data_IF_112098151623
#
_entry.id   IF_112098151623
#
_cell.length_a   1.000
_cell.length_b   1.000
_cell.length_c   1.000
_cell.angle_alpha   90.00
_cell.angle_beta   90.00
_cell.angle_gamma   90.00
#
_symmetry.space_group_name_H-M   'P 1'
#
loop_
_entity.id
_entity.type
_entity.pdbx_description
1 polymer ?
#
# COMPACT_ATOMS: atom_id res chain seq x y z
N UNK A 1 -12.75 -5.52 -56.48
CA UNK A 1 -12.31 -6.46 -55.08
C UNK A 1 -11.03 -6.88 -54.70
N UNK A 2 -10.01 -6.74 -55.61
CA UNK A 2 -9.06 -7.63 -54.78
C UNK A 2 -8.06 -6.69 -54.35
N UNK A 3 -7.99 -5.41 -54.77
CA UNK A 3 -7.07 -4.46 -54.01
C UNK A 3 -7.33 -4.15 -52.62
N UNK A 4 -8.71 -4.14 -52.54
CA UNK A 4 -9.34 -3.63 -50.61
C UNK A 4 -8.83 -5.24 -49.60
N UNK A 5 -9.02 -6.68 -50.56
CA UNK A 5 -8.19 -7.41 -49.55
C UNK A 5 -6.65 -7.26 -49.56
N UNK A 6 -6.21 -6.70 -50.25
CA UNK A 6 -4.81 -7.04 -49.99
C UNK A 6 -4.22 -5.34 -48.99
N UNK A 7 -4.96 -4.86 -49.31
CA UNK A 7 -4.85 -3.68 -48.15
C UNK A 7 -5.56 -3.98 -46.78
N UNK A 8 -6.18 -4.47 -46.65
CA UNK A 8 -6.75 -5.23 -45.27
C UNK A 8 -5.94 -6.11 -44.59
N UNK A 9 -4.79 -7.29 -45.62
CA UNK A 9 -4.33 -7.73 -45.35
C UNK A 9 -2.96 -7.34 -45.04
N UNK A 10 -2.36 -6.08 -45.40
CA UNK A 10 -1.24 -5.24 -45.31
C UNK A 10 -1.44 -4.62 -43.87
N UNK A 11 -2.60 -4.07 -43.86
CA UNK A 11 -2.83 -3.48 -42.23
C UNK A 11 -2.96 -4.47 -41.18
N UNK A 12 -3.52 -5.40 -41.24
CA UNK A 12 -3.58 -6.65 -40.42
C UNK A 12 -2.59 -7.31 -39.76
N UNK A 13 -1.33 -7.39 -41.05
CA UNK A 13 -0.07 -7.94 -40.81
C UNK A 13 0.77 -6.36 -39.96
N UNK A 14 0.84 -5.50 -40.37
CA UNK A 14 1.27 -3.88 -39.62
C UNK A 14 0.77 -4.32 -38.05
N UNK A 15 -0.61 -4.54 -37.82
CA UNK A 15 -1.04 -4.68 -36.55
C UNK A 15 -0.51 -6.04 -35.72
N UNK A 16 -0.07 -6.94 -36.53
CA UNK A 16 0.07 -7.82 -35.90
C UNK A 16 2.04 -8.15 -35.93
N UNK A 17 2.67 -6.67 -36.49
CA UNK A 17 4.17 -6.85 -36.56
C UNK A 17 4.17 -5.52 -35.24
N UNK A 18 3.25 -4.89 -34.97
CA UNK A 18 2.85 -3.59 -34.27
C UNK A 18 2.95 -4.26 -32.61
N UNK A 19 3.06 -5.77 -32.41
CA UNK A 19 3.16 -5.84 -30.72
C UNK A 19 5.23 -4.93 -30.39
N UNK A 20 4.57 -4.36 -29.97
CA UNK A 20 5.86 -3.50 -29.12
C UNK A 20 6.33 -4.30 -28.13
N UNK A 21 7.63 -4.47 -28.33
CA UNK A 21 7.99 -5.22 -27.57
C UNK A 21 7.48 -4.58 -26.48
N UNK A 22 7.05 -5.11 -25.32
CA UNK A 22 6.79 -5.02 -23.77
C UNK A 22 7.79 -5.35 -23.13
N UNK A 23 8.59 -4.36 -22.51
CA UNK A 23 9.70 -4.49 -21.82
C UNK A 23 9.36 -5.39 -20.97
N UNK A 24 9.60 -6.68 -20.55
CA UNK A 24 9.83 -7.71 -19.60
C UNK A 24 10.99 -7.31 -18.69
N UNK A 25 10.34 -7.03 -16.89
CA UNK A 25 10.57 -6.63 -16.10
C UNK A 25 12.01 -6.79 -15.95
N UNK A 26 12.49 -6.36 -14.60
CA UNK A 26 13.65 -5.13 -14.32
C UNK A 26 13.68 -4.93 -13.30
N UNK A 27 14.56 -4.41 -12.46
CA UNK A 27 14.31 -3.54 -11.20
C UNK A 27 14.09 -1.99 -11.95
N UNK A 28 13.59 -1.91 -12.90
CA UNK A 28 13.05 -0.80 -13.88
C UNK A 28 14.15 -0.58 -15.04
N UNK A 29 15.38 -1.05 -14.59
CA UNK A 29 16.52 -1.19 -15.50
C UNK A 29 17.45 -0.09 -14.70
N UNK A 30 18.54 0.26 -15.29
CA UNK A 30 19.62 1.26 -14.74
C UNK A 30 18.97 2.38 -14.97
N UNK A 31 18.55 3.05 -13.96
CA UNK A 31 17.86 4.42 -13.95
C UNK A 31 18.87 5.30 -14.91
N UNK A 32 18.71 5.74 -15.67
CA UNK A 32 19.49 6.96 -16.49
C UNK A 32 19.66 8.36 -15.83
N UNK A 33 18.29 8.40 -15.16
CA UNK A 33 18.10 9.70 -14.55
C UNK A 33 17.81 9.36 -12.94
N UNK A 34 18.45 9.83 -12.12
CA UNK A 34 17.98 9.46 -10.63
C UNK A 34 16.60 10.26 -10.03
N UNK A 35 16.11 11.52 -10.93
CA UNK A 35 14.88 12.35 -11.13
C UNK A 35 13.66 11.12 -11.72
N UNK A 36 14.03 10.58 -12.55
CA UNK A 36 12.68 9.98 -12.98
C UNK A 36 13.21 8.10 -12.89
N UNK A 37 13.71 7.60 -11.73
CA UNK A 37 13.81 6.71 -11.79
C UNK A 37 13.01 5.33 -12.81
N UNK A 38 13.41 4.66 -13.17
CA UNK A 38 12.76 3.53 -13.84
C UNK A 38 12.07 2.60 -13.09
N UNK A 39 10.87 2.54 -13.31
CA UNK A 39 9.95 1.95 -12.12
C UNK A 39 9.90 0.35 -12.13
N UNK A 40 10.07 -0.16 -11.33
CA UNK A 40 10.38 -1.98 -11.02
C UNK A 40 9.16 -2.56 -9.75
N UNK A 41 9.47 -3.50 -9.95
CA UNK A 41 8.83 -4.21 -8.65
C UNK A 41 9.40 -3.69 -7.10
N UNK A 42 10.83 -3.56 -6.72
CA UNK A 42 11.13 -2.64 -5.65
C UNK A 42 10.50 -1.73 -5.39
N UNK A 43 10.15 -0.36 -6.47
CA UNK A 43 9.46 0.68 -6.33
C UNK A 43 7.99 0.31 -6.07
N UNK A 44 7.58 -0.52 -6.31
CA UNK A 44 6.35 -1.05 -5.57
C UNK A 44 6.11 -0.82 -4.55
N UNK A 45 6.95 -1.98 -4.14
CA UNK A 45 6.69 -2.72 -2.15
C UNK A 45 7.24 -1.20 -1.35
N UNK A 46 8.09 -0.24 -2.10
CA UNK A 46 8.70 0.68 -1.44
C UNK A 46 7.04 1.93 -1.21
N UNK A 47 6.56 2.28 -2.41
CA UNK A 47 5.11 3.16 -2.85
C UNK A 47 4.41 2.53 -2.02
N UNK A 48 3.98 1.26 -1.61
CA UNK A 48 3.25 0.62 -0.96
C UNK A 48 2.99 0.52 0.36
N UNK A 49 3.94 0.62 0.52
CA UNK A 49 4.94 0.35 2.32
C UNK A 49 4.44 1.88 3.17
N UNK A 50 5.02 2.50 1.92
CA UNK A 50 4.76 4.23 2.02
C UNK A 50 3.36 4.73 2.10
N UNK A 51 2.43 4.52 1.42
CA UNK A 51 1.02 4.52 1.31
C UNK A 51 0.29 4.09 2.39
N UNK A 52 0.23 3.22 2.59
CA UNK A 52 0.00 2.12 3.85
C UNK A 52 0.28 3.32 5.37
N UNK A 53 1.29 3.83 5.10
CA UNK A 53 1.70 4.49 6.71
C UNK A 53 0.70 5.72 6.66
N UNK A 54 0.76 6.70 5.05
CA UNK A 54 0.39 7.69 5.00
C UNK A 54 -1.00 7.80 5.16
N UNK A 55 -1.45 6.75 4.93
CA UNK A 55 -3.44 6.68 4.89
C UNK A 55 -3.44 7.06 6.22
N UNK A 56 -3.04 6.94 7.34
CA UNK A 56 -3.12 6.95 8.55
C UNK A 56 -2.02 7.29 9.33
N UNK A 57 -0.91 7.78 8.96
CA UNK A 57 0.22 8.43 9.40
C UNK A 57 0.86 9.93 8.84
N UNK A 58 0.01 10.96 7.62
CA UNK A 58 0.85 11.03 6.53
C UNK A 58 2.47 12.41 6.75
N UNK A 59 2.22 12.85 8.54
CA UNK A 59 3.51 13.35 9.25
C UNK A 59 4.46 12.30 9.37
N UNK A 60 4.38 11.35 9.49
CA UNK A 60 5.29 10.43 9.55
C UNK A 60 6.21 9.97 8.39
N UNK A 61 5.35 10.01 6.91
CA UNK A 61 5.88 9.95 5.87
C UNK A 61 6.72 11.53 4.72
N UNK A 62 6.78 11.98 5.66
CA UNK A 62 6.60 13.86 5.00
C UNK A 62 8.25 13.73 4.72
N UNK A 63 8.95 13.19 5.38
CA UNK A 63 10.64 12.66 4.47
C UNK A 63 10.65 12.42 3.41
N UNK A 64 9.96 11.30 3.03
CA UNK A 64 9.76 10.06 2.03
C UNK A 64 9.18 10.80 0.44
N UNK A 65 7.81 11.57 1.39
CA UNK A 65 7.51 12.60 0.29
C UNK A 65 7.95 13.79 -0.48
N UNK A 66 8.62 14.22 0.03
CA UNK A 66 9.55 15.37 0.04
C UNK A 66 10.04 15.31 -1.61
N UNK A 67 10.90 13.66 -1.60
CA UNK A 67 12.08 13.68 -2.69
C UNK A 67 11.00 11.90 -3.38
N UNK A 68 10.07 11.84 -3.24
CA UNK A 68 9.63 9.99 -3.75
C UNK A 68 11.08 9.67 -4.73
N UNK A 69 11.09 10.38 -5.77
CA UNK A 69 12.15 9.61 -6.76
C UNK A 69 13.55 9.38 -5.89
N UNK A 70 14.17 10.33 -5.09
CA UNK A 70 15.10 9.82 -4.77
C UNK A 70 15.01 8.76 -3.57
N UNK A 71 14.40 8.60 -3.08
CA UNK A 71 13.14 7.31 -2.36
C UNK A 71 13.41 5.81 -3.00
N UNK A 72 12.72 6.07 -4.12
CA UNK A 72 12.60 4.93 -5.73
C UNK A 72 13.80 4.97 -6.53
N UNK A 73 14.71 5.51 -6.75
CA UNK A 73 15.50 5.40 -7.05
C UNK A 73 16.80 4.38 -6.35
N UNK A 74 16.91 4.97 -4.87
CA UNK A 74 17.64 4.05 -4.12
C UNK A 74 17.27 2.21 -3.83
N UNK A 75 15.97 2.31 -4.00
CA UNK A 75 15.63 1.16 -4.52
C UNK A 75 16.55 0.22 -5.57
N UNK A 76 17.14 0.74 -6.45
CA UNK A 76 17.65 -0.27 -7.84
C UNK A 76 19.60 -0.24 -7.16
N UNK A 77 20.16 0.81 -6.19
CA UNK A 77 21.47 0.98 -6.01
C UNK A 77 22.17 -0.54 -5.67
N UNK A 78 21.44 -1.07 -4.64
CA UNK A 78 22.15 -2.74 -4.03
C UNK A 78 22.47 -3.77 -5.70
N UNK A 79 21.50 -3.35 -6.47
CA UNK A 79 21.81 -4.34 -7.77
C UNK A 79 22.39 -3.42 -8.70
N UNK A 80 22.78 -2.28 -9.09
CA UNK A 80 23.15 -1.73 -10.04
C UNK A 80 24.23 -1.12 -9.64
N UNK A 81 24.86 -0.68 -8.57
CA UNK A 81 25.76 0.60 -8.11
C UNK A 81 26.42 -0.29 -7.11
N UNK A 82 26.01 -0.97 -6.42
CA UNK A 82 26.66 -1.72 -5.00
C UNK A 82 26.66 -3.60 -5.33
N UNK A 83 26.30 -4.03 -6.00
CA UNK A 83 26.37 -5.22 -6.77
C UNK A 83 26.82 -6.21 -5.72
N UNK A 84 26.20 -6.03 -4.46
CA UNK A 84 26.51 -6.75 -3.19
C UNK A 84 25.86 -7.92 -2.83
N UNK A 85 25.34 -8.60 -3.43
CA UNK A 85 24.64 -9.89 -3.99
C UNK A 85 24.36 -11.09 -2.80
N UNK A 86 25.43 -10.87 -2.05
CA UNK A 86 25.84 -11.58 -0.90
C UNK A 86 24.37 -11.28 0.48
N UNK A 87 23.77 -9.91 0.60
CA UNK A 87 22.49 -9.24 1.00
C UNK A 87 21.44 -9.18 0.81
N UNK A 88 21.27 -9.63 -0.60
CA UNK A 88 19.99 -9.86 -1.44
C UNK A 88 19.41 -11.32 -0.81
N UNK A 89 19.69 -12.44 -0.35
CA UNK A 89 19.70 -13.74 -0.38
C UNK A 89 19.36 -13.80 1.29
N UNK A 90 18.80 -14.66 1.60
CA UNK A 90 18.54 -15.19 3.02
C UNK A 90 18.37 -16.80 3.08
N UNK A 91 19.11 -17.64 3.13
CA UNK A 91 18.45 -19.37 3.33
C UNK A 91 18.01 -19.53 4.53
N UNK A 92 16.88 -19.39 4.56
CA UNK A 92 16.09 -20.05 5.81
C UNK A 92 16.35 -21.52 6.27
N UNK A 93 16.21 -22.03 5.47
CA UNK A 93 16.39 -23.73 5.60
C UNK A 93 17.53 -24.28 6.30
N UNK A 94 19.07 -23.37 5.66
CA UNK A 94 20.11 -23.54 6.70
C UNK A 94 20.17 -22.76 7.84
N UNK A 95 19.82 -21.73 7.85
CA UNK A 95 20.24 -20.90 9.08
C UNK A 95 18.79 -20.97 10.28
N UNK A 96 17.70 -21.28 9.47
CA UNK A 96 16.54 -21.09 10.25
C UNK A 96 16.18 -19.53 10.75
N UNK A 97 15.88 -19.26 12.23
CA UNK A 97 16.12 -18.08 13.31
C UNK A 97 17.10 -18.05 13.77
N UNK A 98 18.59 -18.66 13.09
CA UNK A 98 20.03 -18.01 14.52
C UNK A 98 20.57 -17.46 13.68
N UNK A 99 19.80 -16.28 12.68
CA UNK A 99 20.59 -15.23 12.09
C UNK A 99 21.97 -16.21 11.06
N UNK A 100 21.74 -15.73 9.91
CA UNK A 100 22.73 -16.40 8.69
C UNK A 100 24.13 -16.53 9.53
N UNK A 101 25.10 -16.66 8.38
CA UNK A 101 26.56 -16.02 8.39
C UNK A 101 26.49 -14.77 9.02
N UNK A 102 26.99 -14.70 10.39
CA UNK A 102 26.91 -13.20 11.28
C UNK A 102 27.56 -12.23 10.52
N UNK A 103 27.46 -11.45 9.37
CA UNK A 103 27.65 -10.89 8.58
C UNK A 103 26.90 -10.38 6.90
N UNK A 104 26.03 -11.22 7.35
CA UNK A 104 25.70 -11.74 5.66
C UNK A 104 24.27 -11.82 5.38
N UNK A 105 23.41 -11.09 4.38
CA UNK A 105 21.82 -11.91 4.26
C UNK A 105 21.27 -10.45 4.43
N UNK A 106 20.29 -10.37 3.38
CA UNK A 106 18.68 -9.56 3.68
C UNK A 106 18.83 -8.87 5.38
N UNK A 107 18.21 -9.95 5.85
CA UNK A 107 18.03 -9.78 7.43
C UNK A 107 19.28 -8.68 8.36
N UNK A 108 20.19 -8.96 8.01
CA UNK A 108 21.04 -7.80 8.38
C UNK A 108 21.57 -6.34 7.67
N UNK A 109 21.24 -6.51 6.44
CA UNK A 109 21.45 -5.38 5.69
C UNK A 109 20.37 -4.48 5.63
N UNK A 110 19.09 -4.97 6.55
CA UNK A 110 17.62 -4.67 6.54
C UNK A 110 17.72 -3.57 7.67
N UNK A 111 18.62 -4.34 8.75
CA UNK A 111 18.78 -3.78 10.17
C UNK A 111 20.12 -2.36 9.73
N UNK A 112 20.68 -3.19 9.37
CA UNK A 112 21.88 -1.88 9.16
C UNK A 112 21.47 -0.40 8.22
N UNK A 113 20.73 -0.70 7.49
CA UNK A 113 19.65 0.53 6.69
C UNK A 113 18.87 0.87 7.67
N UNK A 114 18.30 0.06 9.20
CA UNK A 114 17.25 0.72 9.59
C UNK A 114 17.83 1.33 10.54
N UNK A 115 18.86 1.05 11.02
CA UNK A 115 19.99 2.17 11.84
C UNK A 115 20.31 3.03 11.36
N UNK A 116 20.43 3.32 9.82
CA UNK A 116 20.87 4.40 9.49
C UNK A 116 19.85 5.46 9.11
N UNK A 117 18.35 4.76 8.90
CA UNK A 117 17.28 5.64 8.30
C UNK A 117 16.61 5.91 9.92
N UNK A 118 16.60 5.17 10.92
CA UNK A 118 17.06 6.19 12.34
C UNK A 118 17.65 6.89 12.87
N UNK A 119 18.94 7.29 12.61
CA UNK A 119 20.14 7.77 12.75
C UNK A 119 19.68 9.30 11.93
N UNK A 120 19.46 9.24 10.77
CA UNK A 120 19.28 10.15 10.11
C UNK A 120 18.24 10.88 10.63
N UNK A 121 17.19 10.21 10.40
CA UNK A 121 15.99 10.74 11.16
C UNK A 121 15.92 11.39 12.31
N UNK A 122 16.54 10.94 13.59
CA UNK A 122 16.95 11.71 14.50
C UNK A 122 17.21 13.01 14.36
N UNK A 123 18.64 12.83 13.64
CA UNK A 123 19.17 14.35 13.41
C UNK A 123 18.06 15.17 11.97
N UNK A 124 17.68 15.16 11.55
CA UNK A 124 16.24 16.08 10.96
C UNK A 124 15.62 16.52 12.04
N UNK A 125 15.30 15.16 13.01
CA UNK A 125 14.17 15.79 13.59
C UNK A 125 15.04 17.18 14.65
N UNK A 126 16.06 16.45 15.55
CA UNK A 126 16.74 17.82 16.16
C UNK A 126 17.05 19.06 15.62
N UNK A 127 17.16 18.83 14.11
CA UNK A 127 17.41 19.90 13.45
C UNK A 127 16.48 20.95 12.94
N UNK A 128 15.39 20.59 13.42
CA UNK A 128 13.79 21.00 13.61
C UNK A 128 12.99 20.52 11.89
N UNK A 129 13.27 19.19 11.47
CA UNK A 129 12.94 18.67 10.13
C UNK A 129 12.73 19.49 8.72
N UNK A 130 13.87 20.49 8.48
CA UNK A 130 13.86 21.11 7.32
C UNK A 130 13.80 20.54 6.28
N UNK A 131 12.77 21.24 5.11
CA UNK A 131 12.73 20.69 3.78
C UNK A 131 14.18 20.90 2.85
N UNK A 132 14.92 20.20 2.30
CA UNK A 132 15.91 20.16 1.84
C UNK A 132 17.32 19.93 2.80
N UNK A 133 16.22 18.88 4.04
CA UNK A 133 17.93 18.50 4.44
C UNK A 133 18.84 17.28 3.94
N UNK A 134 19.89 17.52 4.12
CA UNK A 134 20.76 16.46 3.90
C UNK A 134 20.56 15.15 4.77
N UNK A 135 20.23 15.16 5.92
CA UNK A 135 19.55 14.32 6.68
C UNK A 135 18.50 13.04 6.12
N UNK A 136 17.17 14.27 6.34
CA UNK A 136 16.25 13.68 5.52
C UNK A 136 16.45 12.85 3.96
N UNK A 137 17.65 13.83 3.17
CA UNK A 137 17.94 12.56 2.14
C UNK A 137 18.76 11.33 2.54
N UNK A 138 19.06 11.51 3.09
CA UNK A 138 20.33 9.87 3.49
C UNK A 138 19.40 9.20 4.17
N UNK A 139 18.37 9.53 5.34
CA UNK A 139 17.21 8.88 5.51
C UNK A 139 16.47 8.05 4.62
N UNK A 140 16.00 9.02 3.19
CA UNK A 140 15.40 8.51 2.07
C UNK A 140 16.53 7.12 0.95
N UNK A 141 17.61 7.48 1.27
CA UNK A 141 18.71 6.50 0.56
C UNK A 141 18.69 4.96 1.47
N UNK A 142 18.74 5.49 2.71
CA UNK A 142 18.80 4.16 3.79
C UNK A 142 17.38 3.41 3.37
N UNK A 143 16.77 3.84 3.25
CA UNK A 143 15.14 3.34 2.98
C UNK A 143 15.15 2.95 1.98
N UNK A 144 15.46 3.58 0.56
CA UNK A 144 15.41 2.92 -0.36
C UNK A 144 16.40 1.21 -0.67
N UNK A 145 16.84 1.58 0.18
CA UNK A 145 18.13 0.54 0.25
C UNK A 145 17.73 -0.79 0.71
N UNK A 146 16.93 -0.82 2.03
CA UNK A 146 16.13 -1.47 3.42
C UNK A 146 15.17 -2.21 2.46
N UNK A 147 14.49 -1.24 1.75
CA UNK A 147 13.04 -1.76 0.95
C UNK A 147 13.68 -2.78 -0.28
N UNK A 148 14.70 -2.68 -1.00
CA UNK A 148 14.96 -3.52 -2.01
C UNK A 148 15.14 -5.15 -0.99
N UNK A 149 16.64 -5.00 -0.07
CA UNK A 149 16.75 -6.33 0.71
C UNK A 149 15.73 -6.85 1.06
N UNK A 150 14.65 -5.96 1.37
CA UNK A 150 13.15 -6.92 2.11
C UNK A 150 12.60 -7.65 0.98
N UNK A 151 12.42 -6.31 0.24
CA UNK A 151 11.94 -6.82 -1.11
C UNK A 151 12.16 -7.99 -1.55
N UNK A 152 13.49 -8.31 -1.64
CA UNK A 152 14.33 -9.76 -2.56
C UNK A 152 13.69 -11.05 -1.37
N UNK A 153 14.09 -10.60 -0.20
CA UNK A 153 13.63 -12.09 0.70
C UNK A 153 12.09 -12.44 0.77
N UNK A 154 11.12 -10.89 0.19
CA UNK A 154 9.69 -11.55 0.06
C UNK A 154 9.82 -12.44 -1.56
N UNK A 155 10.24 -12.30 -2.28
CA UNK A 155 10.48 -13.35 -3.43
C UNK A 155 10.98 -14.51 -3.04
N UNK A 156 10.38 -15.79 -3.19
CA UNK A 156 11.11 -16.92 -2.53
C UNK A 156 12.81 -17.54 -3.26
N UNK A 157 12.47 -16.84 -4.01
CA UNK A 157 13.93 -17.56 -4.98
C UNK A 157 15.46 -16.78 -3.94
N UNK A 158 15.33 -15.66 -3.28
CA UNK A 158 16.00 -15.43 -2.44
C UNK A 158 16.53 -16.14 -1.09
N UNK A 159 15.35 -16.91 -0.98
CA UNK A 159 15.47 -17.65 0.67
C UNK A 159 15.93 -19.24 0.71
N UNK A 160 16.76 -19.31 -0.18
CA UNK A 160 17.26 -20.74 -0.70
C UNK A 160 19.05 -20.72 -1.30
N UNK A 161 19.57 -19.26 -0.60
CA UNK A 161 20.96 -19.20 -1.46
C UNK A 161 21.75 -20.67 -0.68
N UNK A 162 22.12 -21.37 -1.50
CA UNK A 162 23.57 -22.29 -1.34
C UNK A 162 24.53 -21.43 -2.04
N UNK A 163 26.22 -21.44 -1.31
CA UNK A 163 26.52 -20.75 -1.76
C UNK A 163 27.61 -21.15 -3.63
N UNK A 164 26.56 -21.91 -4.63
CA UNK A 164 26.24 -21.75 -5.52
C UNK A 164 25.67 -21.40 -6.32
N UNK A 165 24.47 -20.76 -6.09
CA UNK A 165 23.21 -20.07 -6.11
C UNK A 165 23.17 -19.15 -7.42
N UNK A 166 24.11 -18.33 -6.61
CA UNK A 166 23.65 -16.68 -7.58
C UNK A 166 24.28 -17.21 -9.20
N UNK A 167 24.93 -18.32 -9.56
CA UNK A 167 24.60 -18.63 -10.80
C UNK A 167 23.85 -19.13 -11.54
N UNK A 168 22.50 -19.82 -10.79
CA UNK A 168 21.08 -20.82 -11.66
C UNK A 168 20.08 -20.14 -11.60
N UNK A 169 20.10 -19.03 -10.38
CA UNK A 169 18.90 -17.73 -10.79
C UNK A 169 18.96 -17.19 -11.54
N UNK A 170 19.98 -16.66 -12.15
CA UNK A 170 20.63 -15.79 -13.45
C UNK A 170 20.75 -16.25 -14.44
N UNK A 171 19.83 -18.05 -14.25
CA UNK A 171 20.43 -18.78 -15.86
C UNK A 171 19.27 -18.73 -16.78
N UNK A 172 19.88 -18.41 -17.73
CA UNK A 172 19.09 -18.13 -19.09
C UNK A 172 18.19 -19.45 -19.71
N UNK A 173 16.99 -19.29 -19.67
CA UNK A 173 15.97 -20.17 -19.65
C UNK A 173 15.36 -20.18 -20.78
N UNK A 174 15.38 -20.98 -21.66
CA UNK A 174 14.79 -20.76 -22.79
C UNK A 174 12.62 -21.59 -22.78
N UNK A 175 11.87 -20.61 -22.65
CA UNK A 175 10.41 -21.06 -22.90
C UNK A 175 9.64 -20.74 -23.90
N UNK A 176 8.64 -21.41 -24.13
CA UNK A 176 7.85 -21.37 -25.55
C UNK A 176 6.10 -20.85 -24.96
N UNK A 177 5.84 -20.05 -25.67
CA UNK A 177 3.91 -19.47 -25.51
C UNK A 177 3.88 -19.43 -27.29
N UNK A 178 3.47 -20.26 -27.59
CA UNK A 178 2.62 -20.57 -28.58
C UNK A 178 3.81 -21.02 -29.84
N UNK A 179 3.63 -19.82 -30.79
CA UNK A 179 4.81 -20.08 -31.64
C UNK A 179 6.48 -19.33 -31.13
N UNK A 180 5.88 -18.35 -30.07
CA UNK A 180 7.52 -17.58 -29.60
C UNK A 180 8.22 -18.58 -28.81
N UNK A 181 9.24 -18.46 -29.20
CA UNK A 181 10.74 -18.65 -28.10
C UNK A 181 11.34 -17.40 -27.76
N UNK A 182 11.38 -17.40 -26.06
CA UNK A 182 12.21 -16.13 -25.53
C UNK A 182 12.79 -16.87 -24.52
N UNK A 183 13.96 -16.04 -24.22
CA UNK A 183 14.91 -15.99 -23.50
C UNK A 183 14.86 -15.33 -22.60
N UNK A 184 14.63 -15.62 -21.19
CA UNK A 184 14.98 -14.48 -19.84
C UNK A 184 15.17 -15.44 -18.44
N UNK A 185 16.34 -14.63 -17.61
CA UNK A 185 16.17 -15.60 -16.09
C UNK A 185 14.66 -16.06 -15.60
N UNK A 186 15.28 -16.88 -15.03
CA UNK A 186 13.77 -17.29 -14.05
C UNK A 186 13.15 -16.25 -13.38
N UNK A 187 14.63 -15.17 -12.58
CA UNK A 187 14.29 -14.13 -11.93
C UNK A 187 13.19 -13.00 -12.47
N UNK A 188 13.63 -12.54 -13.99
CA UNK A 188 13.01 -11.96 -14.82
C UNK A 188 11.55 -12.70 -15.30
N UNK A 189 11.27 -14.18 -14.96
CA UNK A 189 10.06 -14.59 -15.16
C UNK A 189 9.35 -14.59 -14.07
N UNK A 190 9.61 -14.89 -12.85
CA UNK A 190 8.74 -14.30 -11.34
C UNK A 190 8.72 -13.30 -11.36
N UNK A 191 9.49 -12.21 -11.38
CA UNK A 191 9.25 -10.33 -11.62
C UNK A 191 8.06 -10.17 -12.18
N UNK A 192 8.15 -10.62 -13.92
CA UNK A 192 7.23 -10.25 -14.43
C UNK A 192 5.59 -11.53 -14.27
N UNK A 193 5.53 -11.72 -13.40
CA UNK A 193 4.22 -12.54 -12.80
C UNK A 193 3.50 -11.73 -11.81
N UNK A 194 4.48 -11.14 -11.32
CA UNK A 194 4.49 -10.79 -9.74
C UNK A 194 3.74 -9.33 -9.66
N UNK A 195 4.63 -8.49 -10.84
CA UNK A 195 3.55 -6.99 -11.23
C UNK A 195 2.34 -7.33 -12.04
N UNK A 196 2.15 -8.52 -12.72
CA UNK A 196 1.15 -8.75 -13.26
C UNK A 196 -0.01 -8.92 -12.68
N UNK A 197 -0.04 -9.93 -10.97
CA UNK A 197 -0.57 -9.58 -10.17
C UNK A 197 -1.00 -8.51 -9.53
N UNK A 198 -0.16 -7.66 -9.35
CA UNK A 198 0.10 -6.89 -9.07
C UNK A 198 -1.01 -5.48 -9.45
N UNK A 199 -1.24 -5.53 -11.27
CA UNK A 199 -1.54 -4.82 -12.34
C UNK A 199 -3.16 -4.79 -12.07
N UNK A 200 -3.26 -6.43 -11.87
CA UNK A 200 -4.45 -6.88 -11.82
C UNK A 200 -5.39 -6.90 -10.21
N UNK A 201 -4.42 -6.58 -9.27
CA UNK A 201 -5.12 -6.73 -8.14
C UNK A 201 -5.32 -5.02 -7.37
N UNK A 202 -4.01 -3.99 -7.95
CA UNK A 202 -3.95 -3.13 -7.38
C UNK A 202 -5.00 -2.34 -6.49
N UNK A 203 -6.46 -2.52 -6.85
CA UNK A 203 -7.77 -2.08 -6.50
C UNK A 203 -8.10 -3.25 -5.18
N UNK A 204 -7.57 -4.30 -5.08
CA UNK A 204 -7.71 -4.76 -3.63
C UNK A 204 -6.24 -4.65 -2.61
N UNK A 205 -5.48 -3.90 -3.11
CA UNK A 205 -4.25 -3.28 -2.31
C UNK A 205 -4.74 -2.71 -1.40
N UNK A 206 -5.41 -1.25 -2.19
CA UNK A 206 -6.42 -0.31 -2.10
C UNK A 206 -7.04 -0.81 -0.76
N UNK A 207 -8.21 -1.82 -0.91
CA UNK A 207 -8.87 -2.41 0.04
C UNK A 207 -8.15 -2.69 1.47
N UNK A 208 -7.01 -3.23 1.66
CA UNK A 208 -6.23 -3.98 2.38
C UNK A 208 -5.57 -2.54 3.39
N UNK A 209 -5.99 -2.08 4.96
CA UNK A 209 -5.56 -1.70 5.88
C UNK A 209 -4.44 -2.05 6.46
N UNK A 210 -3.39 -2.38 6.47
CA UNK A 210 -2.88 -3.52 7.35
C UNK A 210 -2.41 -2.55 8.41
N UNK A 211 -2.62 -3.26 9.48
CA UNK A 211 -2.18 -2.35 10.84
C UNK A 211 -0.48 -2.09 10.79
N UNK A 212 -0.03 -1.12 10.48
CA UNK A 212 1.47 -0.55 10.57
C UNK A 212 2.00 -0.78 11.94
N UNK A 213 1.10 -0.15 13.17
CA UNK A 213 1.24 -0.14 14.07
C UNK A 213 1.76 -1.34 14.66
N UNK A 214 1.67 -2.25 14.59
CA UNK A 214 1.83 -3.57 15.11
C UNK A 214 3.39 -3.80 15.17
N UNK A 215 3.84 -4.32 16.36
CA UNK A 215 5.06 -4.14 16.94
C UNK A 215 5.76 -4.89 15.50
N UNK A 216 7.23 -4.63 15.21
CA UNK A 216 8.18 -5.82 14.74
C UNK A 216 8.97 -6.92 15.17
N UNK A 217 8.49 -7.95 14.06
CA UNK A 217 8.65 -9.41 14.89
C UNK A 217 10.00 -9.12 15.83
N UNK A 218 9.60 -10.10 17.33
CA UNK A 218 10.93 -9.54 18.10
C UNK A 218 11.63 -8.19 18.12
N UNK A 219 10.59 -7.04 18.01
CA UNK A 219 11.16 -5.86 18.01
C UNK A 219 12.25 -5.30 17.39
N UNK A 220 12.36 -6.19 16.07
CA UNK A 220 13.84 -5.37 15.14
C UNK A 220 13.41 -5.78 13.66
N UNK A 221 14.25 -4.74 12.79
CA UNK A 221 14.30 -4.77 11.67
C UNK A 221 14.15 -6.12 10.54
N UNK A 222 15.18 -6.78 11.19
CA UNK A 222 15.95 -7.87 11.34
C UNK A 222 15.42 -8.98 11.38
N UNK A 223 14.42 -9.45 12.71
CA UNK A 223 13.22 -10.07 12.67
C UNK A 223 12.30 -9.98 11.99
N UNK A 224 11.62 -8.96 11.69
CA UNK A 224 10.53 -9.05 10.51
C UNK A 224 11.17 -9.33 9.08
N UNK A 225 12.28 -8.98 8.54
CA UNK A 225 13.12 -9.92 7.43
C UNK A 225 12.85 -11.16 8.07
N UNK A 226 13.34 -11.69 8.80
CA UNK A 226 13.45 -13.21 8.98
C UNK A 226 11.93 -13.86 8.60
N UNK A 227 10.90 -13.26 9.59
CA UNK A 227 9.34 -13.39 9.64
C UNK A 227 9.24 -13.84 7.75
N UNK A 228 9.47 -12.65 6.84
CA UNK A 228 8.94 -12.62 5.25
C UNK A 228 9.73 -13.87 4.87
N UNK A 229 11.39 -13.83 4.80
CA UNK A 229 11.52 -14.67 4.45
C UNK A 229 11.33 -16.47 4.93
N UNK A 230 11.31 -16.94 5.65
CA UNK A 230 10.51 -17.77 6.16
C UNK A 230 9.06 -18.22 5.54
N UNK A 231 8.03 -17.18 5.70
CA UNK A 231 6.90 -17.02 4.86
C UNK A 231 6.85 -17.24 3.61
N UNK A 232 7.96 -16.43 2.87
CA UNK A 232 8.57 -16.56 1.31
C UNK A 232 8.73 -18.19 0.96
N UNK A 233 9.40 -18.88 2.09
CA UNK A 233 10.19 -19.92 2.42
C UNK A 233 9.35 -20.69 1.85
N UNK A 234 7.79 -20.77 3.10
CA UNK A 234 6.98 -21.90 3.55
C UNK A 234 5.78 -22.18 2.91
N UNK A 235 5.83 -21.71 1.28
CA UNK A 235 4.64 -21.61 0.35
C UNK A 235 3.19 -21.58 0.63
N UNK A 236 2.56 -21.98 -0.54
CA UNK A 236 0.93 -21.68 -0.14
C UNK A 236 0.31 -22.56 0.97
N UNK A 237 1.15 -23.43 1.38
CA UNK A 237 -0.07 -23.83 2.03
C UNK A 237 0.45 -23.62 3.81
N UNK A 238 1.70 -23.20 3.76
CA UNK A 238 2.21 -22.67 5.39
C UNK A 238 2.41 -23.57 5.90
N UNK A 239 2.86 -25.01 5.34
CA UNK A 239 3.44 -26.20 6.45
C UNK A 239 4.83 -26.14 6.26
N UNK A 240 5.29 -25.31 5.13
CA UNK A 240 7.04 -25.52 5.06
C UNK A 240 7.01 -27.68 3.98
N UNK A 241 5.85 -27.87 3.93
CA UNK A 241 5.61 -28.96 2.77
C UNK A 241 4.66 -29.10 1.48
N UNK A 242 5.12 -28.36 0.49
CA UNK A 242 4.66 -28.44 -0.86
C UNK A 242 4.25 -30.04 -0.65
N UNK A 243 3.14 -30.15 -0.87
CA UNK A 243 2.38 -31.81 -0.68
C UNK A 243 2.88 -32.86 -1.80
N UNK A 244 4.04 -33.29 -2.25
CA UNK A 244 4.77 -33.60 -2.74
C UNK A 244 6.12 -34.01 -3.19
N UNK A 245 6.52 -33.14 -2.61
CA UNK A 245 8.37 -33.03 -1.56
C UNK A 245 8.16 -33.07 -0.20
N UNK A 246 8.70 -34.69 0.32
CA UNK A 246 8.66 -35.01 1.90
C UNK A 246 9.67 -34.21 2.23
N UNK A 247 9.20 -32.75 3.15
CA UNK A 247 9.94 -31.99 4.02
C UNK A 247 11.17 -31.25 3.31
N UNK A 248 11.30 -30.40 2.24
CA UNK A 248 11.86 -29.79 1.35
C UNK A 248 11.08 -28.14 1.02
N UNK A 249 12.35 -27.07 1.24
CA UNK A 249 11.60 -26.09 1.13
C UNK A 249 11.43 -25.81 -0.16
N UNK A 250 10.37 -24.77 -0.41
CA UNK A 250 10.42 -24.11 -1.60
C UNK A 250 11.02 -23.51 -2.64
N UNK A 251 11.94 -22.50 -2.41
CA UNK A 251 13.35 -22.63 -2.78
C UNK A 251 14.18 -23.36 -3.26
N UNK A 252 14.03 -24.76 -2.62
CA UNK A 252 15.00 -25.44 -2.76
C UNK A 252 14.80 -26.17 -4.16
N UNK A 253 13.31 -26.26 -4.93
CA UNK A 253 12.99 -26.98 -6.41
C UNK A 253 12.17 -25.59 -6.78
N UNK A 254 12.83 -24.20 -6.77
CA UNK A 254 12.53 -23.24 -7.18
C UNK A 254 12.31 -23.27 -8.77
N UNK A 255 13.28 -23.84 -9.00
CA UNK A 255 13.57 -23.77 -10.73
C UNK A 255 12.20 -24.41 -11.53
N UNK A 256 12.40 -25.28 -10.57
CA UNK A 256 10.82 -26.49 -10.86
C UNK A 256 9.50 -25.87 -11.10
N UNK A 257 8.85 -25.18 -9.63
CA UNK A 257 7.71 -24.39 -9.15
C UNK A 257 7.90 -23.51 -10.51
N UNK A 258 8.89 -23.01 -10.69
CA UNK A 258 8.67 -21.82 -12.02
C UNK A 258 8.55 -21.86 -13.01
N UNK A 259 9.06 -23.17 -13.65
CA UNK A 259 8.77 -24.09 -14.83
C UNK A 259 7.30 -24.17 -15.25
N UNK A 260 6.94 -24.48 -13.77
CA UNK A 260 5.35 -24.77 -13.75
C UNK A 260 4.63 -23.31 -13.96
N UNK A 261 5.28 -22.19 -13.08
CA UNK A 261 4.22 -20.91 -13.12
C UNK A 261 4.19 -20.51 -14.21
N UNK A 262 5.32 -19.96 -15.24
CA UNK A 262 5.59 -19.59 -16.69
C UNK A 262 4.70 -20.25 -17.53
N UNK A 263 4.60 -21.73 -18.03
CA UNK A 263 3.88 -22.58 -18.65
C UNK A 263 2.43 -22.20 -17.93
N UNK A 264 2.24 -22.38 -16.24
CA UNK A 264 0.47 -21.96 -16.66
C UNK A 264 0.48 -20.63 -16.78
N UNK A 265 0.73 -19.66 -16.35
CA UNK A 265 -0.21 -18.24 -16.64
C UNK A 265 0.25 -18.09 -17.87
N UNK A 266 0.88 -18.60 -18.92
CA UNK A 266 0.29 -17.91 -20.43
C UNK A 266 -0.33 -19.00 -21.19
N UNK A 267 -0.61 -20.11 -20.25
CA UNK A 267 -1.74 -21.15 -20.75
C UNK A 267 -2.98 -21.64 -20.32
N UNK A 268 -3.12 -21.18 -18.82
CA UNK A 268 -4.53 -21.38 -18.09
C UNK A 268 -4.73 -23.13 -18.16
N UNK A 269 -3.46 -24.04 -18.58
CA UNK A 269 -3.49 -25.19 -18.22
C UNK A 269 -2.13 -25.88 -17.45
N UNK A 270 -2.13 -26.19 -16.33
CA UNK A 270 -1.29 -26.77 -15.75
C UNK A 270 -1.44 -28.47 -16.19
N UNK A 271 0.26 -28.20 -16.98
CA UNK A 271 0.41 -29.72 -16.95
C UNK A 271 1.11 -29.96 -16.70
N UNK A 272 1.66 -30.82 -15.98
CA UNK A 272 2.66 -31.99 -14.69
C UNK A 272 3.76 -32.37 -15.86
N UNK A 273 4.54 -31.59 -16.06
CA UNK A 273 6.31 -31.83 -16.21
C UNK A 273 7.22 -32.67 -15.28
N UNK A 274 7.64 -33.60 -15.69
CA UNK A 274 8.08 -34.33 -14.69
C UNK A 274 7.61 -35.20 -13.54
N UNK A 275 6.88 -35.12 -13.40
CA UNK A 275 5.40 -36.11 -12.26
C UNK A 275 5.34 -35.63 -10.54
N UNK A 276 5.86 -34.12 -10.65
CA UNK A 276 5.43 -33.30 -9.88
C UNK A 276 4.18 -32.72 -9.98
N UNK A 277 3.37 -32.67 -8.47
CA UNK A 277 2.42 -32.61 -8.48
C UNK A 277 2.13 -31.14 -7.10
N UNK A 278 2.58 -29.66 -7.72
CA UNK A 278 2.49 -28.71 -6.93
C UNK A 278 0.64 -28.65 -6.69
N UNK A 279 0.14 -29.31 -6.13
CA UNK A 279 -0.97 -28.72 -5.51
C UNK A 279 -1.66 -27.04 -5.31
N UNK A 280 -1.75 -27.11 -6.47
CA UNK A 280 -2.53 -25.55 -7.12
C UNK A 280 -3.29 -24.81 -8.00
N UNK A 281 -3.82 -24.90 -8.40
CA UNK A 281 -4.06 -24.51 -9.77
C UNK A 281 -3.47 -22.78 -10.27
N UNK A 282 -3.03 -22.49 -11.44
CA UNK A 282 -2.41 -21.27 -11.92
C UNK A 282 -3.23 -19.95 -10.74
N UNK A 283 -4.18 -20.09 -10.01
CA UNK A 283 -4.71 -19.24 -9.15
C UNK A 283 -4.33 -19.18 -8.22
N UNK A 284 -3.92 -20.62 -7.22
CA UNK A 284 -2.92 -20.43 -6.14
C UNK A 284 -1.79 -20.30 -6.01
N UNK A 285 -1.12 -20.16 -7.05
CA UNK A 285 0.12 -19.57 -7.23
C UNK A 285 0.26 -18.15 -7.26
N UNK A 286 -0.54 -17.65 -7.78
CA UNK A 286 -0.84 -15.96 -8.07
C UNK A 286 -1.16 -15.81 -6.59
N UNK A 287 -2.21 -16.23 -6.09
CA UNK A 287 -2.58 -15.78 -5.02
C UNK A 287 -1.88 -15.50 -4.00
N UNK A 288 -1.08 -16.66 -3.77
CA UNK A 288 0.48 -17.03 -3.36
C UNK A 288 1.48 -15.55 -3.11
N UNK A 289 1.49 -15.10 -4.78
CA UNK A 289 2.36 -14.34 -5.30
C UNK A 289 1.41 -12.93 -4.18
N UNK A 290 0.54 -12.82 -4.47
CA UNK A 290 0.19 -11.26 -4.03
C UNK A 290 -0.07 -11.45 -2.45
N UNK A 291 0.01 -12.81 -1.52
CA UNK A 291 0.04 -12.47 -0.63
C UNK A 291 1.70 -12.24 0.45
N UNK A 292 2.45 -12.59 -0.53
CA UNK A 292 4.08 -12.32 -0.39
C UNK A 292 4.23 -10.95 -0.49
N UNK A 293 3.67 -10.31 -1.78
CA UNK A 293 3.73 -8.90 -2.50
C UNK A 293 3.30 -7.80 -0.78
N UNK A 294 1.69 -8.74 -0.33
CA UNK A 294 1.11 -7.52 0.73
C UNK A 294 2.11 -7.63 1.79
N UNK A 295 2.73 -8.83 2.20
CA UNK A 295 3.41 -9.20 3.35
C UNK A 295 4.42 -8.26 3.58
N UNK A 296 5.41 -7.96 2.22
CA UNK A 296 6.23 -6.95 2.03
C UNK A 296 6.01 -6.14 2.46
N UNK A 297 4.86 -5.72 1.69
CA UNK A 297 4.44 -4.02 1.64
C UNK A 297 4.38 -3.76 2.93
N UNK A 298 3.27 -4.58 3.69
CA UNK A 298 2.89 -4.28 5.15
C UNK A 298 4.35 -4.06 6.03
N UNK A 299 5.36 -4.92 5.89
CA UNK A 299 6.35 -4.60 6.59
C UNK A 299 7.27 -3.82 6.50
N UNK A 300 7.02 -3.51 5.08
CA UNK A 300 7.98 -1.97 5.09
C UNK A 300 6.98 -1.05 5.26
N UNK A 301 5.88 -0.71 5.58
CA UNK A 301 5.19 0.16 6.05
C UNK A 301 5.05 0.48 7.83
N UNK A 302 5.20 -1.09 8.36
CA UNK A 302 5.76 -1.51 9.87
C UNK A 302 6.90 -0.87 9.97
N UNK A 303 8.57 -1.17 9.30
CA UNK A 303 9.57 -0.02 9.26
C UNK A 303 9.69 1.17 9.32
N UNK A 304 8.82 1.44 8.28
CA UNK A 304 8.79 2.85 7.92
C UNK A 304 7.95 3.71 9.21
N UNK A 305 7.06 3.29 9.55
CA UNK A 305 5.99 3.90 11.10
C UNK A 305 7.37 3.50 12.49
N UNK A 306 7.89 2.67 12.39
CA UNK A 306 8.75 2.23 13.72
C UNK A 306 9.88 2.71 13.59
N UNK A 307 10.39 3.22 12.62
CA UNK A 307 11.66 3.98 12.34
C UNK A 307 11.47 5.60 12.47
N UNK A 308 10.37 6.31 11.99
CA UNK A 308 10.04 7.56 12.43
C UNK A 308 9.53 8.12 13.60
N UNK A 309 8.09 6.66 14.43
CA UNK A 309 8.18 6.95 15.87
C UNK A 309 9.55 6.54 16.76
N UNK A 310 10.42 5.88 16.49
CA UNK A 310 11.51 5.36 17.09
C UNK A 310 12.53 7.24 16.72
N UNK A 311 13.34 7.74 16.06
CA UNK A 311 13.27 9.27 15.60
C UNK A 311 12.62 10.40 15.56
N UNK A 312 11.31 10.07 17.11
CA UNK A 312 10.83 10.97 17.06
C UNK A 312 10.31 12.00 16.11
N UNK A 313 10.09 11.69 14.78
CA UNK A 313 9.50 12.27 14.13
C UNK A 313 8.28 12.45 14.48
N UNK A 314 7.58 13.56 14.78
CA UNK A 314 6.18 14.17 14.42
C UNK A 314 5.27 13.95 13.96
N UNK A 315 4.04 12.99 13.44
CA UNK A 315 3.17 13.24 12.65
C UNK A 315 2.12 14.55 12.57
N UNK A 316 2.26 15.62 13.63
CA UNK A 316 1.82 16.68 13.26
C UNK A 316 2.74 17.04 12.01
N UNK A 317 1.56 17.68 10.77
CA UNK A 317 1.92 18.03 9.85
C UNK A 317 2.62 19.83 10.52
N UNK A 318 3.32 19.98 10.80
CA UNK A 318 4.35 20.99 11.05
C UNK A 318 3.98 21.92 12.38
N UNK A 319 3.95 21.73 13.38
CA UNK A 319 4.45 23.26 14.72
C UNK A 319 4.95 24.26 14.22
N UNK A 320 4.67 25.05 13.37
CA UNK A 320 4.80 25.92 12.34
C UNK A 320 4.07 26.83 12.19
N UNK A 321 3.12 26.97 13.22
CA UNK A 321 1.79 28.39 12.92
C UNK A 321 0.27 27.22 12.80
N UNK A 322 -0.15 27.40 14.34
CA UNK A 322 -1.60 27.58 14.28
C UNK A 322 -2.52 27.54 13.02
N UNK A 323 -2.90 25.80 12.38
CA UNK A 323 -3.46 25.60 11.91
C UNK A 323 -4.39 24.54 11.88
N UNK A 324 -5.08 24.66 12.83
CA UNK A 324 -6.36 23.85 13.49
C UNK A 324 -7.00 23.42 11.39
N UNK A 325 -6.66 22.23 11.07
CA UNK A 325 -7.38 21.57 10.49
C UNK A 325 -9.16 22.04 10.07
N UNK A 326 -9.17 23.17 9.01
CA UNK A 326 -10.90 23.24 8.52
C UNK A 326 -11.66 22.06 8.64
N UNK A 327 -12.77 22.47 9.38
CA UNK A 327 -13.73 21.33 9.24
C UNK A 327 -15.00 22.21 8.85
N UNK A 328 -15.65 21.63 8.05
CA UNK A 328 -17.13 21.89 7.29
C UNK A 328 -18.27 21.23 7.54
N UNK A 329 -19.41 21.51 7.00
CA UNK A 329 -20.43 20.74 6.99
C UNK A 329 -20.51 20.02 5.60
N UNK A 330 -21.15 18.54 5.70
CA UNK A 330 -20.76 17.74 4.39
C UNK A 330 -21.95 18.04 4.35
N UNK A 331 -22.78 17.42 5.38
CA UNK A 331 -24.36 17.01 5.17
C UNK A 331 -25.65 17.68 6.13
N UNK A 332 -26.59 17.85 5.46
CA UNK A 332 -27.82 18.28 6.65
C UNK A 332 -29.23 17.15 5.90
N UNK A 333 -29.52 16.57 6.78
CA UNK A 333 -30.41 15.23 6.47
C UNK A 333 -31.38 15.38 7.33
N UNK A 334 -32.74 14.63 7.17
CA UNK A 334 -33.92 14.47 7.87
C UNK A 334 -34.69 13.18 8.25
N UNK A 335 -35.41 13.06 9.25
CA UNK A 335 -36.34 12.17 9.69
C UNK A 335 -37.79 12.46 10.42
N UNK A 336 -38.18 11.74 9.64
CA UNK A 336 -40.27 12.57 10.13
C UNK A 336 -40.45 11.22 10.91
N UNK A 337 -41.02 11.31 12.34
CA UNK A 337 -41.26 9.91 13.19
C UNK A 337 -42.73 10.60 13.46
N UNK A 338 -44.23 10.20 13.00
CA UNK A 338 -45.61 10.31 13.04
C UNK A 338 -45.83 8.95 14.07
N UNK A 339 -46.18 9.41 15.51
CA UNK A 339 -46.53 8.91 16.25
C UNK A 339 -47.87 9.05 16.49
N UNK A 340 -48.58 8.09 16.44
CA UNK A 340 -49.99 7.44 16.41
C UNK A 340 -50.40 6.91 17.81
N UNK A 341 -51.31 8.03 18.48
CA UNK A 341 -52.17 8.02 19.24
C UNK A 341 -53.59 8.77 19.84
N UNK A 342 -54.29 9.18 20.71
CA UNK A 342 -55.57 9.70 20.74
C UNK A 342 -55.28 11.00 19.99
N UNK A 343 -54.15 11.61 20.14
CA UNK A 343 -53.63 12.71 19.32
C UNK A 343 -52.52 12.56 18.74
N UNK A 344 -52.42 12.68 17.46
CA UNK A 344 -51.63 12.36 16.91
C UNK A 344 -50.32 13.37 16.75
N UNK A 345 -49.02 13.08 17.03
CA UNK A 345 -48.29 13.98 16.90
C UNK A 345 -47.36 13.40 15.70
N UNK A 346 -46.61 15.09 14.89
CA UNK A 346 -44.82 14.65 14.19
C UNK A 346 -43.94 14.78 15.18
N UNK A 347 -42.38 14.32 15.36
CA UNK A 347 -41.37 14.48 15.81
C UNK A 347 -40.35 14.49 14.27
N UNK A 348 -39.79 15.92 14.26
CA UNK A 348 -39.05 15.82 12.97
C UNK A 348 -37.44 16.16 13.62
N UNK A 349 -36.39 15.14 12.92
CA UNK A 349 -35.04 15.22 13.37
C UNK A 349 -34.57 15.79 12.02
N UNK A 350 -33.43 16.14 12.63
CA UNK A 350 -32.41 17.39 12.23
C UNK A 350 -31.15 16.59 11.87
N UNK A 351 -29.99 15.74 10.57
CA UNK A 351 -28.79 15.40 11.23
C UNK A 351 -28.12 16.23 10.26
N UNK A 352 -26.92 16.75 10.95
CA UNK A 352 -25.56 17.50 10.48
C UNK A 352 -24.63 16.70 10.56
N UNK A 353 -23.61 16.02 9.64
CA UNK A 353 -22.40 15.37 9.44
C UNK A 353 -21.71 16.30 9.54
N UNK A 354 -20.88 16.34 10.11
CA UNK A 354 -19.52 17.23 9.86
C UNK A 354 -17.93 16.55 9.77
N UNK A 355 -17.19 17.33 9.00
CA UNK A 355 -15.91 16.72 8.64
C UNK A 355 -14.57 17.57 8.40
N UNK A 356 -13.75 17.14 8.49
CA UNK A 356 -12.72 17.54 7.94
C UNK A 356 -11.91 18.39 6.66
N UNK A 357 -11.33 18.84 5.89
CA UNK A 357 -10.55 18.35 4.59
C UNK A 357 -10.42 17.13 4.14
N UNK A 358 -10.13 16.55 5.00
CA UNK A 358 -9.27 15.06 4.64
C UNK A 358 -10.47 13.76 4.29
N UNK A 359 -11.59 14.92 4.85
CA UNK A 359 -13.17 14.11 4.46
C UNK A 359 -13.34 12.63 6.46
N UNK A 360 -12.92 13.15 7.07
CA UNK A 360 -12.68 12.67 8.13
C UNK A 360 -13.55 12.87 9.08
N UNK A 361 -14.94 12.04 9.77
CA UNK A 361 -15.71 12.65 10.53
C UNK A 361 -15.30 13.18 12.10
N UNK A 362 -15.93 14.46 12.45
CA UNK A 362 -15.39 14.86 13.41
C UNK A 362 -16.64 14.40 14.33
N UNK A 363 -16.07 13.61 15.66
CA UNK A 363 -16.39 13.87 16.87
C UNK A 363 -16.45 14.94 17.20
N UNK A 364 -17.30 15.63 18.75
CA UNK A 364 -17.30 16.03 20.06
C UNK A 364 -17.48 17.61 19.22
N UNK A 365 -17.56 17.92 17.95
CA UNK A 365 -17.81 19.35 17.44
C UNK A 365 -19.51 19.98 18.33
N UNK A 366 -18.78 21.04 18.90
CA UNK A 366 -20.36 21.60 19.27
C UNK A 366 -21.30 22.06 17.77
N UNK A 367 -22.29 22.19 17.24
CA UNK A 367 -22.85 22.28 15.93
C UNK A 367 -23.87 23.27 16.71
N UNK A 368 -24.11 24.54 16.17
CA UNK A 368 -24.93 25.36 16.27
C UNK A 368 -25.90 26.14 15.19
N UNK A 369 -27.35 25.69 14.90
CA UNK A 369 -28.19 25.92 14.36
C UNK A 369 -29.09 26.92 14.51
N UNK A 370 -30.30 27.60 13.55
CA UNK A 370 -31.29 28.15 13.44
C UNK A 370 -32.36 27.70 12.83
N UNK A 371 -32.85 26.85 13.65
CA UNK A 371 -34.50 26.28 13.08
C UNK A 371 -35.66 27.17 13.04
N UNK A 372 -35.86 27.30 11.30
CA UNK A 372 -37.10 28.34 11.10
C UNK A 372 -38.21 27.34 11.10
N UNK A 373 -39.46 27.34 11.56
CA UNK A 373 -40.99 27.10 11.82
C UNK A 373 -41.94 27.53 10.81
N UNK A 374 -42.65 26.41 9.92
CA UNK A 374 -43.82 27.34 8.90
C UNK A 374 -44.06 28.63 9.67
N UNK A 375 -44.38 29.12 10.52
CA UNK A 375 -45.04 30.20 10.91
C UNK A 375 -43.53 31.61 11.06
N UNK A 376 -42.45 31.59 10.44
CA UNK A 376 -41.18 32.24 10.70
C UNK A 376 -40.68 32.62 12.06
N UNK A 377 -41.61 31.71 12.94
CA UNK A 377 -40.38 32.08 14.60
C UNK A 377 -39.25 30.70 14.47
N UNK A 378 -38.08 31.14 14.91
CA UNK A 378 -36.94 30.56 14.71
C UNK A 378 -36.25 30.21 16.26
N UNK A 379 -36.10 28.95 15.84
CA UNK A 379 -35.07 28.31 17.45
C UNK A 379 -33.76 28.35 17.39
N UNK A 380 -33.01 28.99 18.02
CA UNK A 380 -31.41 28.02 17.48
C UNK A 380 -31.17 27.43 18.89
N UNK A 381 -30.52 26.19 18.69
CA UNK A 381 -29.93 25.13 19.46
C UNK A 381 -28.97 24.78 19.06
N UNK A 382 -27.96 24.34 20.04
CA UNK A 382 -26.71 23.96 19.88
C UNK A 382 -26.56 22.07 20.69
N UNK A 383 -25.95 21.20 19.57
CA UNK A 383 -25.96 20.06 20.09
C UNK A 383 -24.19 19.40 19.33
N UNK A 384 -23.90 18.62 19.91
CA UNK A 384 -22.46 18.29 19.99
C UNK A 384 -22.50 16.93 18.88
N UNK A 385 -21.59 16.58 18.16
CA UNK A 385 -21.69 15.50 17.55
C UNK A 385 -21.29 14.16 17.72
N UNK A 386 -21.25 13.29 17.55
CA UNK A 386 -21.35 11.75 17.90
C UNK A 386 -19.93 11.19 17.46
N UNK A 387 -19.56 9.94 17.76
CA UNK A 387 -18.57 9.06 17.33
C UNK A 387 -18.35 9.14 15.73
N UNK A 388 -19.68 9.03 15.13
CA UNK A 388 -20.03 9.44 13.52
C UNK A 388 -19.65 10.93 13.24
N UNK A 389 -19.79 11.78 13.55
CA UNK A 389 -19.50 13.47 13.56
C UNK A 389 -20.76 13.96 12.94
N UNK A 390 -21.69 13.19 13.64
CA UNK A 390 -23.02 13.43 13.28
C UNK A 390 -23.67 14.31 14.81
N UNK A 391 -24.15 15.30 14.47
CA UNK A 391 -25.38 16.09 15.20
C UNK A 391 -26.75 16.10 15.36
N UNK A 392 -27.46 15.81 16.15
CA UNK A 392 -28.76 15.21 16.15
C UNK A 392 -29.36 16.23 16.68
N UNK A 393 -30.79 16.88 15.69
CA UNK A 393 -31.37 17.85 16.28
C UNK A 393 -33.03 17.15 16.51
N UNK A 394 -33.90 17.51 17.34
CA UNK A 394 -35.32 17.12 17.52
C UNK A 394 -36.17 17.71 18.27
N UNK A 395 -37.17 18.05 17.44
CA UNK A 395 -38.55 19.16 17.63
C UNK A 395 -39.69 18.52 17.28
N UNK A 396 -40.54 18.11 18.73
CA UNK A 396 -41.60 17.55 18.84
C UNK A 396 -42.71 18.23 18.81
N UNK A 397 -43.88 17.50 18.14
CA UNK A 397 -45.02 18.05 18.51
C UNK A 397 -45.06 18.98 17.05
N UNK A 398 -44.46 19.28 15.87
CA UNK A 398 -44.27 20.33 14.77
C UNK A 398 -45.12 20.44 14.02
N UNK A 399 -45.61 21.56 13.58
CA UNK A 399 -47.00 22.13 12.88
C UNK A 399 -46.79 21.23 11.64
N UNK A 400 -47.70 20.99 10.44
CA UNK A 400 -47.64 21.40 8.96
C UNK A 400 -46.75 22.44 8.71
N UNK A 401 -46.19 21.78 7.40
CA UNK A 401 -45.57 23.26 6.14
C UNK A 401 -44.05 22.95 6.80
N UNK A 402 -43.34 23.81 5.93
CA UNK A 402 -42.06 23.74 6.03
C UNK A 402 -41.23 24.22 6.84
N UNK A 403 -40.04 23.63 7.44
CA UNK A 403 -39.22 23.56 8.49
C UNK A 403 -37.85 24.26 7.65
N UNK A 404 -37.06 24.84 8.37
CA UNK A 404 -35.41 25.05 7.77
C UNK A 404 -34.93 25.12 8.53
N UNK A 405 -33.33 24.90 8.40
CA UNK A 405 -32.07 24.44 9.46
C UNK A 405 -31.43 25.77 8.76
N UNK A 406 -30.82 25.67 9.43
CA UNK A 406 -29.32 26.93 8.40
C UNK A 406 -28.32 26.51 9.87
N UNK A 407 -27.57 26.02 9.44
CA UNK A 407 -25.78 25.98 10.58
C UNK A 407 -25.40 27.10 10.45
N UNK A 408 -25.15 27.87 11.94
CA UNK A 408 -24.84 28.86 12.15
C UNK A 408 -23.50 29.19 12.62
N UNK A 409 -22.89 27.88 13.11
CA UNK A 409 -21.75 27.73 13.78
C UNK A 409 -21.25 25.93 14.14
N UNK A 410 -19.82 26.13 13.88
CA UNK A 410 -19.31 24.81 14.80
C UNK A 410 -17.99 24.70 15.09
N UNK A 411 -17.76 24.43 16.05
CA UNK A 411 -16.70 24.44 17.22
C UNK A 411 -16.56 23.26 18.06
N UNK A 412 -14.84 23.45 17.60
CA UNK A 412 -14.16 22.54 18.22
C UNK A 412 -12.84 22.85 18.70
N UNK A 413 -12.18 22.33 19.33
CA UNK A 413 -10.83 22.54 19.91
C UNK A 413 -9.51 22.58 19.02
N UNK A 414 -9.21 21.56 18.30
CA UNK A 414 -8.70 21.63 17.33
C UNK A 414 -8.46 21.56 15.62
N UNK A 415 -9.95 22.03 15.74
CA UNK A 415 -10.04 22.38 13.81
C UNK A 415 -11.27 24.31 14.12
N UNK A 416 -10.82 24.48 12.68
CA UNK A 416 -11.19 25.48 12.65
C UNK A 416 -12.84 25.16 11.45
N UNK A 417 -13.66 26.07 11.72
CA UNK A 417 -14.73 25.84 10.94
C UNK A 417 -14.66 26.69 10.47
N UNK A 418 -14.57 26.82 8.73
CA UNK A 418 -14.91 27.04 7.50
C UNK A 418 -16.05 26.90 6.88
N UNK A 419 -16.84 27.62 6.54
CA UNK A 419 -18.58 28.01 6.32
C UNK A 419 -18.32 28.20 4.60
N UNK A 420 -17.17 28.49 3.75
CA UNK A 420 -17.12 28.40 2.76
C UNK A 420 -16.57 27.28 2.20
N UNK A 421 -15.90 26.07 2.84
CA UNK A 421 -16.18 24.45 2.56
C UNK A 421 -17.36 23.95 2.43
N UNK A 422 -18.69 24.59 3.57
CA UNK A 422 -20.08 23.47 3.57
C UNK A 422 -20.50 23.54 1.92
N UNK A 423 -20.57 21.73 1.99
CA UNK A 423 -21.70 21.37 1.02
C UNK A 423 -23.23 21.50 1.19
N UNK A 424 -23.28 21.70 2.62
CA UNK A 424 -25.08 22.54 2.93
C UNK A 424 -24.89 23.31 3.89
N UNK A 425 -25.52 24.34 3.58
CA UNK A 425 -25.53 25.48 4.65
C UNK A 425 -26.29 25.34 5.15
N UNK A 426 -27.87 25.20 4.71
CA UNK A 426 -29.27 25.40 5.20
C UNK A 426 -30.16 24.29 4.19
N UNK A 427 -30.72 23.31 4.88
CA UNK A 427 -31.87 22.82 3.98
C UNK A 427 -33.44 22.69 5.01
N UNK A 428 -34.27 22.52 4.08
CA UNK A 428 -35.16 22.83 4.66
C UNK A 428 -36.70 21.37 3.99
N UNK A 429 -37.34 20.74 4.88
CA UNK A 429 -38.38 19.69 5.14
C UNK A 429 -39.73 19.97 4.95
N UNK A 430 -40.54 19.36 4.47
CA UNK A 430 -42.12 19.79 4.38
C UNK A 430 -42.76 18.84 5.20
N UNK A 431 -43.19 18.96 6.33
CA UNK A 431 -44.17 18.31 6.79
C UNK A 431 -45.72 17.76 6.21
#
# INVERSE_FOLDING_TARGET
>A
MRWKRIVILVLLLQLFLAVSSVAAWSNGGESSDESDPDYGTHDQFAKYGMIYVKESFPGLVSWLEEDMSEYLYWTEIPDMVLQDWANHNYDFGDYGYRGGPPDRGAPDAVQTCYDWVVGNLTLWVEAGQPSGSTYASDARKAMGMLTHYLADVCNPMHTDDDATDSGKEHETFTGRVGSYTYRMSYHSSHEKATTRAWEAYEYEFDAIRPDVTADLQNGTAHDETLWCAQFANMGADRTGRTVGYEGQNVGDHYQEFLEEIVYGFDNAICTVHHGITVEGTTDQLYYWNVELMQLGATSIGKIIYHASIAAGVSDSTGDGGDSSVAMYVQDISWDEVIIHGRIARTDLYCYVTVVDTNGDVIAGAEVTIDWTHPDGSVVRMTVTTDSNGVATFAQSDVGSGTHTVTVVDVTEASHTYDPSLNLETTDSYTV
#
